data_IF_490541722170
#
_entry.id   IF_490541722170
#
_cell.length_a   1.000
_cell.length_b   1.000
_cell.length_c   1.000
_cell.angle_alpha   90.00
_cell.angle_beta   90.00
_cell.angle_gamma   90.00
#
_symmetry.space_group_name_H-M   'P 1'
#
loop_
_entity.id
_entity.type
_entity.pdbx_description
1 polymer ?
#
# COMPACT_ATOMS: atom_id res chain seq x y z
N UNK A 1 -14.94 26.82 -17.38
CA UNK A 1 -14.67 25.22 -17.93
C UNK A 1 -14.52 24.46 -16.05
N UNK A 2 -13.67 24.49 -15.55
CA UNK A 2 -12.93 23.69 -14.06
C UNK A 2 -13.99 24.23 -13.41
N UNK A 3 -14.75 25.05 -13.29
CA UNK A 3 -15.82 25.04 -11.92
C UNK A 3 -16.91 24.17 -12.33
N UNK A 4 -17.49 24.12 -13.72
CA UNK A 4 -18.53 23.37 -14.53
C UNK A 4 -17.95 22.07 -14.71
N UNK A 5 -16.87 21.78 -14.72
CA UNK A 5 -16.37 20.00 -14.39
C UNK A 5 -16.57 19.46 -13.28
N UNK A 6 -16.12 20.31 -11.93
CA UNK A 6 -16.26 19.77 -10.73
C UNK A 6 -17.66 19.55 -10.53
N UNK A 7 -18.36 20.67 -10.83
CA UNK A 7 -19.75 20.50 -10.30
C UNK A 7 -20.72 19.23 -11.09
N UNK A 8 -20.57 18.68 -12.31
CA UNK A 8 -20.95 17.76 -13.14
C UNK A 8 -20.47 16.23 -12.35
N UNK A 9 -19.27 16.50 -11.76
CA UNK A 9 -18.86 15.00 -11.83
C UNK A 9 -18.40 15.18 -10.40
N UNK A 10 -19.36 16.08 -8.86
CA UNK A 10 -18.99 16.13 -7.91
C UNK A 10 -19.24 14.85 -7.11
N UNK A 11 -19.95 14.23 -7.35
CA UNK A 11 -19.74 12.93 -6.79
C UNK A 11 -18.77 11.89 -6.63
N UNK A 12 -18.51 11.31 -8.04
CA UNK A 12 -16.92 11.02 -8.67
C UNK A 12 -15.70 11.20 -7.99
N UNK A 13 -15.65 12.61 -7.94
CA UNK A 13 -14.82 13.39 -7.50
C UNK A 13 -14.71 13.06 -5.88
N UNK A 14 -15.45 13.58 -4.87
CA UNK A 14 -15.95 12.69 -4.04
C UNK A 14 -15.64 11.59 -3.51
N UNK A 15 -15.63 10.75 -4.56
CA UNK A 15 -15.56 9.32 -4.00
C UNK A 15 -14.01 9.10 -4.33
N UNK A 16 -13.70 9.48 -5.99
CA UNK A 16 -12.11 9.24 -5.82
C UNK A 16 -11.15 9.27 -5.27
N UNK A 17 -11.33 10.65 -4.19
CA UNK A 17 -10.79 11.90 -3.06
C UNK A 17 -10.79 10.62 -1.97
N UNK A 18 -12.06 10.21 -1.50
CA UNK A 18 -12.07 9.62 -0.53
C UNK A 18 -11.52 8.31 -0.66
N UNK A 19 -11.53 7.39 -2.12
CA UNK A 19 -10.70 6.30 -1.89
C UNK A 19 -9.18 6.81 -1.56
N UNK A 20 -8.66 7.65 -2.02
CA UNK A 20 -7.32 7.96 -2.01
C UNK A 20 -6.82 8.40 -0.56
N UNK A 21 -7.93 8.88 -0.04
CA UNK A 21 -7.78 9.21 1.44
C UNK A 21 -7.71 7.82 2.19
N UNK A 22 -8.55 6.80 1.78
CA UNK A 22 -8.54 5.75 2.95
C UNK A 22 -7.71 4.64 2.68
N UNK A 23 -7.14 5.16 1.52
CA UNK A 23 -5.93 3.35 1.09
C UNK A 23 -4.55 4.01 0.34
N UNK A 24 -4.25 5.15 0.52
CA UNK A 24 -2.57 5.85 0.57
C UNK A 24 -2.07 6.73 1.01
N UNK A 25 -3.43 6.94 2.56
CA UNK A 25 -2.62 8.20 3.66
C UNK A 25 -1.65 7.28 3.82
N UNK A 26 -0.14 7.34 3.86
CA UNK A 26 0.37 6.76 4.88
C UNK A 26 1.64 7.72 4.32
N UNK A 27 3.20 7.29 5.00
CA UNK A 27 3.87 7.95 4.91
C UNK A 27 5.48 7.55 4.46
N UNK A 28 6.40 8.05 3.50
CA UNK A 28 7.90 8.00 3.74
C UNK A 28 8.34 8.99 4.54
N UNK A 29 8.86 8.35 5.74
CA UNK A 29 9.39 9.36 6.36
C UNK A 29 8.41 10.75 6.55
N UNK A 30 8.79 11.86 6.02
CA UNK A 30 8.15 13.31 6.55
C UNK A 30 7.18 13.48 5.32
N UNK A 31 7.24 12.39 3.64
CA UNK A 31 6.30 12.96 2.71
C UNK A 31 5.27 11.83 2.59
N UNK A 32 4.08 12.18 2.74
CA UNK A 32 2.65 11.64 2.51
C UNK A 32 2.51 10.95 0.75
N UNK A 33 2.17 9.75 1.20
CA UNK A 33 1.81 9.18 -0.26
C UNK A 33 0.66 9.46 -0.91
N UNK A 34 -0.31 10.15 -0.26
CA UNK A 34 -1.53 10.83 -1.20
C UNK A 34 -1.25 12.07 -1.62
N UNK A 35 -0.39 12.74 -1.28
CA UNK A 35 -0.52 13.72 -1.84
C UNK A 35 0.17 13.63 -2.60
N UNK A 36 1.78 12.73 -3.00
CA UNK A 36 2.03 11.98 -4.60
C UNK A 36 1.18 12.00 -5.26
N UNK A 37 0.36 10.58 -4.97
CA UNK A 37 -1.10 9.85 -5.91
C UNK A 37 -2.05 11.10 -6.73
N UNK A 38 -2.27 12.26 -5.31
CA UNK A 38 -3.35 12.88 -5.92
C UNK A 38 -3.03 14.19 -6.49
N UNK A 39 -2.09 14.78 -6.23
CA UNK A 39 -1.65 16.05 -7.05
C UNK A 39 -0.65 15.95 -7.94
N UNK A 40 0.44 14.71 -7.92
CA UNK A 40 2.00 14.73 -8.14
C UNK A 40 1.42 13.53 -9.48
N UNK A 41 0.64 13.84 -10.81
CA UNK A 41 0.70 11.82 -11.82
C UNK A 41 1.86 11.84 -12.55
N UNK A 42 3.14 13.62 -12.40
CA UNK A 42 4.00 13.31 -13.08
C UNK A 42 5.07 12.96 -12.59
N UNK A 43 4.84 12.72 -11.09
CA UNK A 43 6.43 11.83 -10.57
C UNK A 43 7.04 11.15 -11.02
N UNK A 44 6.60 10.32 -11.71
CA UNK A 44 7.28 9.04 -12.83
C UNK A 44 7.53 9.26 -14.06
N UNK A 45 7.26 10.82 -14.71
CA UNK A 45 7.55 11.22 -15.77
C UNK A 45 6.31 11.46 -16.84
N UNK A 46 5.24 11.23 -16.41
CA UNK A 46 3.92 11.34 -17.11
C UNK A 46 3.39 12.70 -16.86
N UNK A 47 3.88 13.68 -17.81
CA UNK A 47 3.24 14.85 -17.16
C UNK A 47 2.23 15.69 -18.09
N UNK A 48 1.02 14.85 -19.01
CA UNK A 48 0.29 14.77 -19.85
C UNK A 48 -1.30 14.42 -18.99
N UNK A 49 -1.26 13.87 -17.82
CA UNK A 49 -2.05 13.31 -17.16
C UNK A 49 -2.66 14.26 -15.91
N UNK A 50 -4.16 15.11 -15.81
CA UNK A 50 -4.55 15.80 -15.11
C UNK A 50 -4.43 15.41 -13.56
N UNK A 51 -4.39 15.82 -12.58
CA UNK A 51 -4.52 14.98 -11.44
C UNK A 51 -6.64 15.11 -10.74
N UNK A 52 -7.66 15.92 -11.45
CA UNK A 52 -8.74 16.40 -11.65
C UNK A 52 -9.24 15.45 -12.39
N UNK A 53 -8.76 14.24 -13.31
CA UNK A 53 -8.91 13.91 -14.40
C UNK A 53 -9.14 12.68 -13.64
N UNK A 54 -8.04 12.40 -13.56
CA UNK A 54 -7.67 11.00 -12.22
C UNK A 54 -8.84 11.07 -11.40
N UNK A 55 -8.87 11.69 -10.45
CA UNK A 55 -9.72 11.54 -9.29
C UNK A 55 -11.18 11.27 -10.44
N UNK A 56 -11.78 12.03 -10.87
CA UNK A 56 -12.81 11.47 -11.04
C UNK A 56 -13.22 10.44 -12.01
N UNK A 57 -11.91 9.85 -12.91
CA UNK A 57 -12.13 8.59 -13.26
C UNK A 57 -12.11 7.31 -12.34
N UNK A 58 -11.05 7.52 -11.39
CA UNK A 58 -11.29 6.54 -10.17
C UNK A 58 -12.16 6.88 -9.68
N UNK A 59 -13.24 7.80 -9.05
CA UNK A 59 -14.64 8.18 -8.45
C UNK A 59 -15.40 7.03 -9.47
N UNK A 60 -15.60 7.13 -10.88
CA UNK A 60 -16.35 6.66 -12.13
C UNK A 60 -16.17 4.87 -12.20
N UNK A 61 -14.98 4.40 -11.83
CA UNK A 61 -14.62 3.06 -11.78
C UNK A 61 -15.49 2.46 -11.66
N UNK A 62 -16.60 2.55 -11.11
CA UNK A 62 -17.26 1.42 -10.36
C UNK A 62 -17.26 0.68 -8.89
N UNK A 63 -18.41 0.19 -8.58
CA UNK A 63 -18.38 0.54 -6.97
C UNK A 63 -17.34 -1.36 -6.93
N UNK A 64 -17.59 -1.87 -8.01
CA UNK A 64 -16.55 -3.11 -7.69
C UNK A 64 -14.97 -3.20 -7.75
N UNK A 65 -14.74 -1.63 -8.67
CA UNK A 65 -13.21 -1.31 -8.82
C UNK A 65 -13.23 -0.60 -6.88
N UNK A 66 -13.63 0.04 -6.85
CA UNK A 66 -13.75 0.62 -5.50
C UNK A 66 -13.73 -0.23 -4.46
N UNK A 67 -14.38 -1.33 -4.59
CA UNK A 67 -14.01 -2.27 -3.05
C UNK A 67 -12.66 -2.63 -2.18
N UNK A 68 -12.53 -2.28 -1.41
CA UNK A 68 -11.41 -2.49 -0.21
C UNK A 68 -10.18 -4.08 -0.98
N UNK A 69 -10.94 -4.91 -0.72
CA UNK A 69 -10.43 -5.83 -1.35
C UNK A 69 -9.67 -6.00 -2.94
N UNK A 70 -10.64 -5.32 -3.64
CA UNK A 70 -9.79 -4.89 -5.07
C UNK A 70 -8.31 -3.82 -4.88
N UNK A 71 -8.23 -3.40 -4.26
CA UNK A 71 -7.02 -2.43 -4.30
C UNK A 71 -6.22 -2.38 -4.72
N UNK A 72 -5.54 -3.48 -4.66
CA UNK A 72 -4.22 -4.03 -5.33
C UNK A 72 -4.36 -3.67 -7.22
N UNK A 73 -5.86 -4.02 -7.69
CA UNK A 73 -6.08 -4.23 -8.82
C UNK A 73 -6.59 -3.13 -9.16
N UNK A 74 -7.24 -1.89 -8.62
CA UNK A 74 -7.30 -0.95 -8.87
C UNK A 74 -6.81 0.27 -9.33
N UNK A 75 -4.89 -0.04 -8.41
CA UNK A 75 -3.89 1.09 -8.99
C UNK A 75 -3.90 0.14 -10.03
N UNK A 76 -3.62 -1.29 -10.51
CA UNK A 76 -3.50 -0.99 -12.06
C UNK A 76 -4.20 -0.66 -13.04
N UNK A 77 -5.94 -0.66 -12.60
CA UNK A 77 -6.69 -0.21 -13.83
C UNK A 77 -6.89 1.00 -13.97
N UNK A 78 -6.82 1.62 -12.74
CA UNK A 78 -7.13 2.84 -12.50
C UNK A 78 -6.09 4.12 -12.36
N UNK A 79 -5.19 3.86 -11.95
CA UNK A 79 -3.71 4.39 -11.69
C UNK A 79 -2.73 4.28 -12.33
N UNK A 80 -2.53 3.27 -12.39
CA UNK A 80 -0.78 2.88 -12.71
C UNK A 80 -0.44 4.00 -14.29
N UNK A 81 -1.58 3.61 -15.24
CA UNK A 81 -1.31 4.05 -16.29
C UNK A 81 -1.69 5.97 -16.35
N UNK A 82 -2.11 6.27 -15.50
CA UNK A 82 -2.16 7.75 -15.11
C UNK A 82 -0.99 7.98 -14.71
N UNK A 83 -0.44 7.60 -13.86
CA UNK A 83 0.95 7.82 -13.12
C UNK A 83 2.49 7.42 -13.45
N UNK A 84 2.07 6.43 -15.27
CA UNK A 84 3.15 6.42 -15.73
C UNK A 84 3.62 5.01 -15.31
N UNK A 85 3.07 4.42 -14.04
CA UNK A 85 3.65 2.79 -13.56
C UNK A 85 2.65 2.10 -13.71
N UNK A 86 3.45 0.59 -13.57
CA UNK A 86 2.90 -0.57 -13.89
C UNK A 86 2.17 -1.17 -12.86
N UNK A 87 2.28 -1.18 -11.59
CA UNK A 87 1.61 -1.84 -10.41
C UNK A 87 1.78 -1.43 -9.45
N UNK A 88 0.99 -1.43 -7.88
CA UNK A 88 1.06 -0.82 -7.33
C UNK A 88 2.66 -0.83 -6.12
N UNK A 89 3.08 -2.48 -5.93
CA UNK A 89 4.16 -2.76 -5.28
C UNK A 89 5.59 -2.38 -6.07
N UNK A 90 5.50 -2.18 -7.16
CA UNK A 90 6.67 -1.55 -7.90
C UNK A 90 6.25 0.00 -7.44
N UNK A 91 5.40 0.68 -7.81
CA UNK A 91 5.49 2.31 -7.19
C UNK A 91 6.10 2.53 -5.95
N UNK A 92 5.17 1.57 -5.01
CA UNK A 92 5.66 1.78 -3.48
C UNK A 92 7.41 1.42 -3.14
N UNK A 93 7.86 0.65 -3.67
CA UNK A 93 9.55 0.30 -3.57
C UNK A 93 9.94 1.35 -4.70
N UNK A 94 9.84 2.11 -5.28
CA UNK A 94 9.82 3.29 -6.01
C UNK A 94 10.04 4.34 -5.43
N UNK A 95 8.83 4.94 -4.56
CA UNK A 95 8.87 5.80 -3.59
C UNK A 95 9.81 5.37 -2.24
N UNK A 96 9.77 4.27 -1.92
CA UNK A 96 11.11 3.77 -1.05
C UNK A 96 11.98 4.59 -1.46
N UNK A 97 12.53 3.80 -2.48
CA UNK A 97 13.97 3.97 -3.32
C UNK A 97 14.62 5.53 -3.14
N UNK A 98 13.27 6.52 -3.49
CA UNK A 98 13.81 7.86 -3.63
C UNK A 98 13.59 8.55 -1.80
N UNK A 99 12.41 8.09 -1.49
CA UNK A 99 12.49 9.13 -0.20
C UNK A 99 13.28 8.31 1.06
N UNK A 100 13.74 7.18 1.10
CA UNK A 100 13.90 6.15 1.77
C UNK A 100 15.23 5.12 1.47
N UNK A 101 16.63 5.99 0.92
CA UNK A 101 17.22 5.15 0.38
C UNK A 101 18.26 4.01 1.03
N UNK A 102 17.69 4.35 2.20
CA UNK A 102 18.59 3.66 3.24
C UNK A 102 17.89 2.63 4.09
N UNK A 103 16.49 2.52 3.77
CA UNK A 103 15.75 1.73 4.44
C UNK A 103 15.39 0.40 3.63
N UNK A 104 15.04 -0.84 4.52
CA UNK A 104 14.69 -1.98 3.73
C UNK A 104 13.47 -1.84 3.14
N UNK A 105 12.43 -2.04 2.46
CA UNK A 105 10.93 -1.68 2.22
C UNK A 105 10.77 -2.74 3.64
N UNK A 106 10.90 -3.86 3.81
CA UNK A 106 10.24 -4.05 5.27
C UNK A 106 10.79 -4.07 6.59
N UNK A 107 11.64 -3.16 6.65
CA UNK A 107 11.69 -1.97 7.94
C UNK A 107 10.69 -0.58 7.66
N UNK A 108 11.09 -0.37 6.32
CA UNK A 108 9.67 1.21 6.01
C UNK A 108 8.85 0.50 6.78
N UNK A 109 7.82 -0.78 5.94
CA UNK A 109 6.89 -1.57 6.05
C UNK A 109 6.68 -1.38 7.62
N UNK A 110 7.36 -2.01 8.48
CA UNK A 110 6.66 -2.30 9.78
C UNK A 110 7.39 -0.98 10.52
N UNK A 111 8.04 0.21 9.93
CA UNK A 111 8.12 1.44 10.83
C UNK A 111 6.73 1.93 10.35
N UNK A 112 6.48 2.02 9.51
CA UNK A 112 4.85 3.28 8.88
C UNK A 112 3.46 2.26 9.68
N UNK A 113 3.72 1.33 9.40
CA UNK A 113 2.05 0.59 9.87
C UNK A 113 1.82 0.69 10.96
N UNK A 114 1.01 0.73 11.72
CA UNK A 114 0.22 0.88 13.23
C UNK A 114 0.02 -0.78 13.83
N UNK A 115 0.03 -2.09 12.80
CA UNK A 115 -0.02 -3.04 13.34
C UNK A 115 1.29 -3.28 14.02
N UNK A 116 1.15 -4.30 15.01
CA UNK A 116 2.05 -5.12 16.09
C UNK A 116 2.92 -5.76 15.14
N UNK A 117 4.30 -6.14 14.21
CA UNK A 117 4.74 -7.29 13.65
C UNK A 117 5.74 -7.83 14.59
N UNK A 118 5.36 -8.79 14.53
CA UNK A 118 6.34 -9.95 15.20
C UNK A 118 7.15 -11.06 14.11
N UNK A 119 8.61 -10.97 13.89
CA UNK A 119 9.16 -11.93 12.65
C UNK A 119 10.40 -12.65 13.58
N UNK A 120 9.44 -13.86 13.84
CA UNK A 120 10.39 -14.41 15.11
C UNK A 120 11.49 -15.88 13.74
N UNK A 121 12.47 -14.92 13.85
CA UNK A 121 13.95 -15.84 13.28
C UNK A 121 14.19 -17.40 13.41
N UNK A 122 14.84 -18.09 12.62
CA UNK A 122 15.34 -19.20 13.45
C UNK A 122 16.51 -18.69 13.90
N UNK A 123 17.03 -19.96 15.27
CA UNK A 123 18.22 -19.98 15.93
C UNK A 123 19.22 -20.23 15.24
N UNK A 124 19.33 -21.05 14.06
CA UNK A 124 20.26 -21.67 13.27
C UNK A 124 20.68 -20.79 11.92
N UNK A 125 22.29 -20.25 12.19
CA UNK A 125 22.68 -19.37 11.48
C UNK A 125 22.48 -19.47 9.90
N UNK A 126 22.33 -20.70 9.43
CA UNK A 126 22.30 -20.90 7.97
C UNK A 126 21.26 -20.53 7.46
N UNK A 127 19.95 -20.78 8.64
CA UNK A 127 18.46 -20.30 8.03
C UNK A 127 18.46 -19.36 8.11
N UNK A 128 18.41 -18.39 9.59
CA UNK A 128 18.75 -16.89 9.47
C UNK A 128 19.30 -16.22 8.43
N UNK A 129 20.71 -16.71 8.05
CA UNK A 129 20.71 -15.74 7.02
C UNK A 129 20.36 -15.93 5.92
N UNK A 130 19.59 -16.97 5.28
CA UNK A 130 18.54 -17.10 4.04
C UNK A 130 17.32 -16.63 4.76
N UNK A 131 16.79 -16.38 5.70
CA UNK A 131 15.58 -15.18 6.06
C UNK A 131 15.91 -14.02 5.99
N UNK A 132 16.84 -13.25 6.04
CA UNK A 132 16.83 -11.79 6.21
C UNK A 132 17.29 -11.49 4.77
N UNK A 133 17.25 -12.74 3.72
CA UNK A 133 17.54 -11.88 2.27
C UNK A 133 16.24 -11.58 1.91
N UNK A 134 15.92 -10.42 1.57
CA UNK A 134 14.57 -9.83 0.85
C UNK A 134 14.41 -10.31 -0.34
N UNK A 135 13.45 -10.45 -0.44
CA UNK A 135 12.69 -10.64 -2.09
C UNK A 135 12.75 -12.06 -2.32
N UNK A 136 13.52 -13.02 -1.37
CA UNK A 136 13.81 -14.48 -1.55
C UNK A 136 12.37 -15.52 -1.01
N UNK A 137 11.76 -16.64 -1.28
CA UNK A 137 11.23 -17.25 -0.84
C UNK A 137 11.27 -18.02 0.57
N UNK A 138 12.42 -17.23 1.42
CA UNK A 138 12.65 -18.11 2.38
C UNK A 138 12.97 -16.54 3.27
N UNK A 139 12.65 -15.06 2.73
CA UNK A 139 12.37 -13.89 3.39
C UNK A 139 11.50 -14.19 4.50
N UNK A 140 11.98 -13.64 5.64
CA UNK A 140 10.49 -13.78 6.86
C UNK A 140 9.51 -12.38 6.56
N UNK A 141 10.35 -11.21 6.13
CA UNK A 141 9.35 -10.34 6.30
C UNK A 141 8.53 -10.18 5.98
N UNK A 142 7.19 -9.28 6.66
CA UNK A 142 6.19 -9.84 6.70
C UNK A 142 5.99 -8.97 4.98
N UNK A 143 6.73 -7.64 4.87
CA UNK A 143 6.14 -7.09 3.53
C UNK A 143 6.45 -7.75 2.34
N UNK A 144 7.88 -8.65 2.24
CA UNK A 144 8.04 -9.18 1.16
C UNK A 144 7.11 -10.67 1.22
N UNK A 145 6.52 -11.33 2.46
CA UNK A 145 5.74 -12.28 2.13
C UNK A 145 4.39 -11.88 1.75
N UNK A 146 3.98 -10.15 1.46
CA UNK A 146 2.56 -10.14 1.32
C UNK A 146 2.91 -9.70 0.09
N UNK A 147 4.33 -9.23 -0.87
CA UNK A 147 3.83 -8.62 -1.87
C UNK A 147 3.93 -9.87 -2.85
N UNK A 148 4.71 -10.81 -2.30
CA UNK A 148 5.13 -12.87 -2.96
C UNK A 148 3.65 -12.47 -3.85
N UNK A 149 4.33 -12.97 -5.41
CA UNK A 149 3.38 -13.63 -6.18
C UNK A 149 2.57 -14.70 -5.69
N UNK A 150 3.11 -15.44 -4.82
CA UNK A 150 2.74 -16.89 -4.05
C UNK A 150 1.76 -16.67 -3.40
N UNK A 151 1.29 -15.56 -2.34
CA UNK A 151 0.82 -14.88 -1.45
C UNK A 151 -1.04 -14.78 -2.05
N UNK A 152 -1.91 -15.37 -1.85
CA UNK A 152 -3.80 -15.20 -1.86
C UNK A 152 -3.87 -13.55 -1.67
N UNK A 153 -3.16 -12.87 -0.59
CA UNK A 153 -3.89 -12.21 0.09
C UNK A 153 -2.90 -10.59 0.05
N UNK A 154 -2.80 -10.56 -1.40
CA UNK A 154 -1.38 -9.21 -1.12
C UNK A 154 -1.98 -7.71 -1.11
N UNK A 155 -3.29 -8.09 -1.14
CA UNK A 155 -3.94 -6.81 -0.94
C UNK A 155 -4.49 -6.34 0.68
N UNK A 156 -3.90 -7.15 1.72
CA UNK A 156 -3.64 -6.76 3.08
C UNK A 156 -2.57 -5.18 2.80
N UNK A 157 -1.93 -4.77 1.62
CA UNK A 157 -0.50 -4.28 2.08
C UNK A 157 -1.39 -2.61 2.62
N UNK A 158 -2.39 -2.08 1.59
CA UNK A 158 -2.66 -0.89 2.09
C UNK A 158 -3.71 -1.02 3.56
N UNK A 159 -4.85 -1.57 3.55
CA UNK A 159 -5.24 -1.44 4.46
C UNK A 159 -4.34 -1.88 6.11
N UNK A 160 -3.10 -2.64 5.97
CA UNK A 160 -2.06 -2.34 7.43
C UNK A 160 -1.03 -1.28 7.23
N UNK A 161 -1.19 -0.64 5.94
CA UNK A 161 -0.27 0.67 6.01
C UNK A 161 -1.27 1.82 6.52
N UNK A 162 -2.66 1.91 6.19
CA UNK A 162 -3.56 2.85 6.69
C UNK A 162 -4.11 2.09 7.74
N UNK A 163 -3.50 2.17 8.71
CA UNK A 163 -4.33 1.42 9.92
C UNK A 163 -4.35 2.51 10.97
N UNK A 164 -5.63 2.86 11.67
CA UNK A 164 -5.87 4.18 12.29
C UNK A 164 -5.05 4.36 14.06
N UNK A 165 -4.76 3.18 14.37
CA UNK A 165 -4.42 2.06 15.51
C UNK A 165 -4.01 0.82 15.80
N UNK A 166 -3.32 1.18 17.32
CA UNK A 166 -2.83 -0.47 17.17
C UNK A 166 -3.78 -1.47 17.35
N UNK A 167 -4.26 -2.10 15.99
CA UNK A 167 -5.89 -2.95 16.71
C UNK A 167 -5.41 -4.39 15.84
N UNK A 168 -4.27 -4.47 14.87
CA UNK A 168 -4.03 -5.59 14.39
C UNK A 168 -2.79 -5.88 14.82
N UNK A 169 -2.13 -7.34 14.95
CA UNK A 169 -0.41 -8.22 15.17
C UNK A 169 -0.63 -9.33 14.04
N UNK A 170 0.45 -9.04 13.48
CA UNK A 170 1.12 -9.71 12.87
C UNK A 170 2.14 -10.58 13.13
N UNK A 171 1.87 -12.05 13.05
CA UNK A 171 3.46 -12.91 13.38
C UNK A 171 3.83 -13.44 12.01
N UNK A 172 5.27 -13.05 11.92
CA UNK A 172 5.74 -13.82 11.02
C UNK A 172 6.80 -15.12 11.49
N UNK A 173 6.49 -16.01 10.87
CA UNK A 173 7.55 -17.56 11.72
C UNK A 173 8.32 -17.88 9.97
N UNK A 174 8.91 -18.94 10.33
CA UNK A 174 9.70 -19.75 9.51
C UNK A 174 8.67 -20.32 7.92
N UNK A 175 7.23 -20.53 8.35
CA UNK A 175 6.73 -21.25 7.68
C UNK A 175 5.29 -20.86 7.58
N UNK A 176 4.70 -19.80 8.19
CA UNK A 176 3.52 -18.92 8.55
C UNK A 176 4.00 -17.71 8.39
N UNK A 177 2.38 -16.71 8.19
CA UNK A 177 1.95 -15.61 8.35
C UNK A 177 1.03 -15.48 8.73
N UNK A 178 0.76 -15.22 10.48
CA UNK A 178 -0.47 -15.04 11.06
C UNK A 178 -0.78 -13.42 11.33
N UNK A 179 -2.33 -13.33 11.26
CA UNK A 179 -2.69 -12.32 11.58
C UNK A 179 -4.06 -12.52 12.69
N UNK A 180 -3.95 -11.23 13.44
CA UNK A 180 -4.86 -11.51 14.63
C UNK A 180 -5.06 -10.06 14.99
N UNK A 181 -6.30 -9.74 15.82
CA UNK A 181 -7.08 -8.28 16.27
C UNK A 181 -7.09 -8.52 17.69
N UNK A 182 -6.36 -7.53 17.85
CA UNK A 182 -6.42 -7.41 20.03
C UNK A 182 -7.90 -7.51 20.43
N UNK A 183 -8.79 -6.86 19.81
CA UNK A 183 -10.18 -7.03 20.45
C UNK A 183 -10.65 -8.33 20.77
N UNK A 184 -10.22 -9.39 19.93
CA UNK A 184 -10.20 -10.82 20.44
C UNK A 184 -9.66 -11.43 21.92
N UNK A 185 -9.04 -10.52 22.29
CA UNK A 185 -7.81 -10.76 23.70
C UNK A 185 -8.19 -9.68 25.08
N UNK A 186 -9.51 -8.74 24.46
CA UNK A 186 -10.11 -7.54 25.07
C UNK A 186 -11.04 -8.43 26.27
N UNK A 187 -11.06 -9.30 26.93
CA UNK A 187 -11.56 -9.47 28.34
C UNK A 187 -12.38 -8.35 28.66
N UNK A 188 -13.81 -8.54 27.88
CA UNK A 188 -15.34 -7.54 28.95
C UNK A 188 -15.18 -8.05 30.12
#
# INVERSE_FOLDING_TARGET
>A
YILDKIKRNKEALLLGMSYLERWYNFNYGQVNVKDLVMYHPDFFGKGNTSPLDTLIELGKSGFNNLLAKNNVDTYGISLASQHGTTDLFSTLEHYRKVFLPNTSNNDWFKSETKAYIVEEKSTIAEVKAKQKQAGTKYSIGVYDRITSNTWKYRNMVLPLLTLPERSVFVISTLSSLGFGAYDRYRNS
#
